data_IF_382247141109
#
_entry.id   IF_382247141109
#
_cell.length_a   1.000
_cell.length_b   1.000
_cell.length_c   1.000
_cell.angle_alpha   90.00
_cell.angle_beta   90.00
_cell.angle_gamma   90.00
#
_symmetry.space_group_name_H-M   'P 1'
#
loop_
_entity.id
_entity.type
_entity.pdbx_description
1 polymer ?
#
# COMPACT_ATOMS: atom_id res chain seq x y z
N UNK A 1 -30.08 1.53 17.07
CA UNK A 1 -29.62 2.35 15.81
C UNK A 1 -28.20 1.28 15.23
N UNK A 2 -28.58 0.01 14.07
CA UNK A 2 -27.26 -0.85 14.05
C UNK A 2 -26.42 0.65 13.30
N UNK A 3 -24.93 0.54 13.39
CA UNK A 3 -24.33 1.38 12.36
C UNK A 3 -24.40 0.77 11.18
N UNK A 4 -24.62 1.17 9.66
CA UNK A 4 -24.40 0.15 8.45
C UNK A 4 -22.96 0.00 8.33
N UNK A 5 -21.91 1.06 8.87
CA UNK A 5 -20.57 0.86 8.82
C UNK A 5 -20.14 -0.51 9.41
N UNK A 6 -20.28 -0.47 10.54
CA UNK A 6 -19.85 -1.40 11.57
C UNK A 6 -20.50 -3.15 10.90
N UNK A 7 -21.95 -3.30 10.43
CA UNK A 7 -22.42 -4.11 10.00
C UNK A 7 -22.37 -4.48 8.23
N UNK A 8 -21.57 -3.46 7.22
CA UNK A 8 -20.90 -4.01 6.51
C UNK A 8 -19.96 -4.49 6.37
N UNK A 9 -18.77 -4.23 7.50
CA UNK A 9 -17.23 -4.15 7.39
C UNK A 9 -17.51 -5.25 8.56
N UNK A 10 -17.95 -5.83 9.40
CA UNK A 10 -18.19 -6.47 10.40
C UNK A 10 -16.96 -6.71 11.66
N UNK A 11 -17.41 -5.36 12.46
CA UNK A 11 -16.42 -4.76 13.37
C UNK A 11 -17.45 -4.03 14.40
N UNK A 12 -16.75 -4.04 15.41
CA UNK A 12 -17.54 -4.02 16.73
C UNK A 12 -17.48 -2.81 17.12
N UNK A 13 -16.01 -1.76 16.39
CA UNK A 13 -15.89 -0.63 16.86
C UNK A 13 -15.81 0.39 15.05
N UNK A 14 -15.86 1.61 15.83
CA UNK A 14 -16.09 2.33 14.07
C UNK A 14 -14.64 3.01 13.72
N UNK A 15 -13.34 1.95 14.04
CA UNK A 15 -12.43 2.70 14.24
C UNK A 15 -11.01 1.47 13.01
N UNK A 16 -10.70 2.10 12.59
CA UNK A 16 -9.75 1.79 11.27
C UNK A 16 -8.31 2.20 11.59
N UNK A 17 -7.50 1.34 11.66
CA UNK A 17 -6.15 1.61 12.20
C UNK A 17 -5.96 1.70 10.67
N UNK A 18 -4.91 3.27 10.34
CA UNK A 18 -4.55 3.70 8.88
C UNK A 18 -3.54 2.63 8.77
N UNK A 19 -3.70 2.05 6.85
CA UNK A 19 -2.21 1.63 6.60
C UNK A 19 -1.41 2.50 6.12
N UNK A 20 -0.17 1.97 6.52
CA UNK A 20 1.23 2.60 6.57
C UNK A 20 2.05 1.88 6.53
N UNK A 21 2.48 1.81 4.60
CA UNK A 21 3.53 0.89 4.56
C UNK A 21 4.82 0.73 5.02
N UNK A 22 5.29 -0.38 5.24
CA UNK A 22 6.55 -0.13 6.14
C UNK A 22 6.59 -0.42 7.74
N UNK A 23 5.40 -0.30 7.92
CA UNK A 23 5.02 0.20 9.48
C UNK A 23 4.10 -0.40 9.74
N UNK A 24 2.82 -0.79 8.63
CA UNK A 24 1.39 -2.28 9.66
C UNK A 24 2.48 -3.40 9.26
N UNK A 25 2.45 -3.70 10.77
CA UNK A 25 2.60 -5.27 10.24
C UNK A 25 1.61 -6.14 10.51
N UNK A 26 1.96 -7.49 10.41
CA UNK A 26 0.47 -8.52 9.79
C UNK A 26 0.29 -8.75 11.78
N UNK A 27 0.91 -8.49 12.82
CA UNK A 27 0.57 -8.35 14.21
C UNK A 27 -0.30 -6.77 14.31
N UNK A 28 0.36 -6.27 14.14
CA UNK A 28 -0.52 -4.70 14.29
C UNK A 28 -1.65 -4.60 13.80
N UNK A 29 -1.97 -5.54 12.43
CA UNK A 29 -2.89 -5.08 12.18
C UNK A 29 -4.18 -6.71 12.68
N UNK A 30 -3.52 -7.59 12.78
CA UNK A 30 -4.40 -8.24 13.68
C UNK A 30 -4.72 -8.67 15.12
N UNK A 31 -3.87 -7.46 15.82
CA UNK A 31 -4.21 -7.59 17.11
C UNK A 31 -5.41 -5.87 17.20
N UNK A 32 -5.22 -5.32 15.79
CA UNK A 32 -6.61 -4.16 16.15
C UNK A 32 -7.73 -4.89 15.52
N UNK A 33 -7.76 -5.68 15.11
CA UNK A 33 -9.04 -6.57 14.48
C UNK A 33 -9.48 -7.05 15.54
N UNK A 34 -8.48 -8.19 16.21
CA UNK A 34 -8.78 -8.70 17.22
C UNK A 34 -9.63 -8.03 18.13
N UNK A 35 -8.83 -6.91 18.24
CA UNK A 35 -9.79 -5.76 19.07
C UNK A 35 -11.11 -5.29 18.93
N UNK A 36 -11.55 -5.69 18.12
CA UNK A 36 -13.10 -5.25 17.31
C UNK A 36 -13.53 -4.02 16.36
N UNK A 37 -11.79 -3.13 16.41
CA UNK A 37 -11.59 -2.81 15.33
C UNK A 37 -11.37 -3.25 13.84
N UNK A 38 -11.14 -2.23 12.69
CA UNK A 38 -10.20 -2.80 11.32
C UNK A 38 -8.57 -2.38 11.05
N UNK A 39 -8.64 -3.50 11.43
CA UNK A 39 -6.63 -3.64 11.28
C UNK A 39 -6.27 -3.11 9.62
N UNK A 40 -5.24 -2.79 9.24
CA UNK A 40 -5.32 -2.67 7.80
C UNK A 40 -3.51 -3.01 7.58
N UNK A 41 -3.80 -3.77 6.28
CA UNK A 41 -2.11 -4.01 5.82
C UNK A 41 -1.38 -2.52 4.84
N UNK A 42 -0.65 -1.97 4.81
CA UNK A 42 0.21 -1.65 3.62
C UNK A 42 0.81 -1.89 2.56
N UNK A 43 0.24 -2.39 1.41
CA UNK A 43 1.11 -3.27 0.09
C UNK A 43 1.65 -2.61 -0.66
N UNK A 44 0.92 -1.16 -1.12
CA UNK A 44 1.09 -0.29 -2.35
C UNK A 44 2.48 -0.54 -2.43
N UNK A 45 3.25 -0.96 -1.37
CA UNK A 45 4.68 -0.71 -1.96
C UNK A 45 5.46 -2.26 -2.08
N UNK A 46 4.34 -3.33 -1.76
CA UNK A 46 4.82 -4.54 -2.08
C UNK A 46 4.87 -5.37 -3.52
N UNK A 47 5.87 -6.21 -3.46
CA UNK A 47 6.06 -7.62 -4.69
C UNK A 47 4.48 -8.01 -4.09
N UNK A 48 4.49 -9.11 -5.07
CA UNK A 48 2.78 -10.11 -4.95
C UNK A 48 3.66 -11.35 -4.15
N UNK A 49 4.56 -11.44 -4.27
CA UNK A 49 5.50 -12.74 -3.44
C UNK A 49 5.31 -12.02 -1.78
N UNK A 50 5.53 -10.86 -1.53
CA UNK A 50 5.71 -10.00 -0.24
C UNK A 50 3.50 -9.58 0.48
N UNK A 51 3.52 -9.20 -0.97
CA UNK A 51 1.69 -9.22 -0.21
C UNK A 51 0.96 -10.01 0.40
N UNK A 52 1.43 -11.88 -0.56
CA UNK A 52 0.68 -12.93 0.16
C UNK A 52 1.28 -13.18 1.07
N UNK A 53 2.63 -13.13 1.41
CA UNK A 53 3.43 -13.71 2.90
C UNK A 53 2.82 -12.64 4.07
N UNK A 54 2.62 -11.41 3.67
CA UNK A 54 2.01 -10.44 4.35
C UNK A 54 0.57 -10.40 4.99
N UNK A 55 -0.22 -11.09 4.33
CA UNK A 55 -1.64 -11.70 3.78
C UNK A 55 -2.00 -12.79 5.01
N UNK A 56 -1.39 -13.93 4.35
CA UNK A 56 -0.81 -15.24 5.21
C UNK A 56 -0.79 -15.37 6.23
N UNK A 57 0.72 -14.18 6.88
CA UNK A 57 0.29 -14.36 8.47
C UNK A 57 -0.59 -13.33 9.03
N UNK A 58 -0.76 -12.45 8.52
CA UNK A 58 -2.35 -11.85 9.46
C UNK A 58 -3.49 -13.08 9.61
N UNK A 59 -3.54 -13.78 8.71
CA UNK A 59 -5.12 -14.73 8.41
C UNK A 59 -4.74 -15.82 9.62
N UNK A 60 -3.15 -16.07 9.76
CA UNK A 60 -2.15 -16.82 11.19
C UNK A 60 -2.81 -16.37 12.13
N UNK A 61 -3.13 -14.83 12.66
CA UNK A 61 -2.92 -14.52 13.97
C UNK A 61 -4.30 -13.82 13.99
N UNK A 62 -5.70 -14.11 12.84
CA UNK A 62 -6.83 -13.02 13.36
C UNK A 62 -7.38 -13.62 12.41
N UNK A 63 -8.83 -14.12 12.79
CA UNK A 63 -10.27 -14.85 11.93
C UNK A 63 -10.82 -13.97 11.67
N UNK A 64 -10.54 -12.24 12.28
CA UNK A 64 -11.77 -11.46 11.83
C UNK A 64 -11.31 -10.51 10.83
N UNK A 65 -12.29 -10.15 10.17
CA UNK A 65 -11.95 -8.73 8.97
C UNK A 65 -11.02 -8.07 9.27
N UNK A 66 -10.12 -7.88 8.17
CA UNK A 66 -8.99 -6.62 7.86
C UNK A 66 -8.71 -6.35 6.54
N UNK A 67 -8.48 -5.20 6.61
CA UNK A 67 -8.12 -4.07 5.21
C UNK A 67 -6.59 -4.17 4.49
N UNK A 68 -6.62 -4.30 3.55
CA UNK A 68 -5.54 -4.43 2.66
C UNK A 68 -5.90 -3.18 1.97
N UNK A 69 -4.38 -2.06 1.56
CA UNK A 69 -4.66 -1.38 0.80
C UNK A 69 -3.13 -1.25 -0.43
N UNK A 70 -3.64 -1.32 -1.19
CA UNK A 70 -2.64 -0.80 -2.72
C UNK A 70 -2.72 0.44 -3.42
N UNK A 71 -1.63 1.16 -4.08
CA UNK A 71 -1.38 2.15 -4.72
C UNK A 71 -1.89 1.75 -5.95
N UNK A 72 -2.51 2.44 -6.28
CA UNK A 72 -2.99 2.19 -7.76
C UNK A 72 -3.27 3.63 -8.84
N UNK A 73 -1.98 4.62 -8.61
CA UNK A 73 -1.77 5.43 -9.23
C UNK A 73 -1.34 5.51 -10.51
N UNK A 74 -1.36 6.17 -11.78
CA UNK A 74 -0.78 6.03 -12.80
C UNK A 74 0.41 6.60 -12.75
N UNK A 75 0.84 5.19 -13.63
CA UNK A 75 2.72 5.12 -13.92
C UNK A 75 3.65 6.72 -14.25
N UNK A 76 4.47 7.13 -13.31
CA UNK A 76 4.86 8.29 -13.74
C UNK A 76 5.61 8.14 -14.95
N UNK A 77 4.67 9.57 -15.74
CA UNK A 77 5.51 10.07 -17.00
C UNK A 77 6.90 10.89 -16.93
N UNK A 78 7.78 10.20 -17.32
CA UNK A 78 9.05 11.36 -17.34
C UNK A 78 8.82 12.17 -18.69
N UNK A 79 8.75 13.49 -18.24
CA UNK A 79 8.41 14.20 -19.25
C UNK A 79 10.31 14.29 -19.80
N UNK A 80 10.33 14.64 -21.30
CA UNK A 80 11.26 14.86 -21.81
C UNK A 80 12.21 16.29 -21.54
N UNK A 81 13.29 16.06 -21.64
CA UNK A 81 14.12 17.19 -21.25
C UNK A 81 13.64 18.59 -21.24
N UNK A 82 12.32 18.70 -21.44
CA UNK A 82 11.75 20.18 -21.82
C UNK A 82 10.77 19.95 -20.40
N UNK A 83 10.23 19.39 -19.76
CA UNK A 83 9.72 19.12 -18.35
C UNK A 83 10.63 19.16 -17.26
N UNK A 84 11.65 19.22 -17.13
CA UNK A 84 13.05 19.35 -16.07
C UNK A 84 12.45 20.73 -15.21
N UNK A 85 12.09 21.68 -15.70
CA UNK A 85 11.97 22.99 -15.70
C UNK A 85 11.55 23.15 -14.23
N UNK A 86 10.37 22.20 -13.54
CA UNK A 86 9.68 21.87 -12.61
C UNK A 86 10.93 21.39 -11.20
N UNK A 87 11.55 20.43 -11.33
CA UNK A 87 12.49 19.51 -10.70
C UNK A 87 13.71 20.53 -10.52
N UNK A 88 14.18 21.11 -11.18
CA UNK A 88 15.15 22.11 -11.24
C UNK A 88 14.50 23.40 -10.28
N UNK A 89 13.29 23.61 -9.95
CA UNK A 89 12.65 24.83 -9.39
C UNK A 89 12.62 24.44 -7.96
N UNK A 90 11.87 23.18 -7.48
CA UNK A 90 12.04 22.12 -6.30
C UNK A 90 13.74 21.86 -5.71
N UNK A 91 14.23 21.21 -6.63
CA UNK A 91 15.37 20.61 -6.03
C UNK A 91 16.62 21.83 -5.80
N UNK A 92 16.73 22.88 -7.12
CA UNK A 92 17.82 23.69 -6.29
C UNK A 92 18.24 24.05 -5.23
N UNK A 93 17.00 24.48 -4.32
CA UNK A 93 16.64 25.17 -3.20
C UNK A 93 17.14 24.47 -2.02
N UNK A 94 17.42 23.03 -2.25
CA UNK A 94 17.94 22.13 -1.01
C UNK A 94 18.98 21.28 -1.51
N UNK A 95 19.45 21.55 -2.79
CA UNK A 95 20.79 21.03 -3.22
C UNK A 95 21.86 21.34 -2.24
N UNK A 96 22.27 22.20 -1.81
CA UNK A 96 23.17 22.52 -0.81
C UNK A 96 23.15 21.46 0.62
N UNK A 97 22.39 21.13 0.79
CA UNK A 97 21.42 20.53 2.02
C UNK A 97 21.62 18.83 1.52
N UNK A 98 21.37 18.38 0.06
CA UNK A 98 21.70 17.14 -0.28
C UNK A 98 23.54 16.69 -0.40
N UNK A 99 23.78 17.89 -0.82
CA UNK A 99 25.76 17.78 -1.03
C UNK A 99 25.94 17.80 0.81
N UNK A 100 25.55 18.51 1.45
CA UNK A 100 25.52 18.77 2.50
C UNK A 100 25.81 17.03 3.39
N UNK A 101 24.85 16.29 2.99
CA UNK A 101 24.00 15.13 4.02
C UNK A 101 24.61 13.59 2.89
N UNK A 102 24.98 14.05 1.73
CA UNK A 102 25.28 13.09 1.06
C UNK A 102 26.50 13.31 -0.35
N UNK A 103 27.43 14.05 0.02
CA UNK A 103 28.15 14.16 -0.81
C UNK A 103 28.22 14.51 -2.16
N UNK A 104 26.78 14.13 -3.23
CA UNK A 104 26.79 14.21 -3.89
C UNK A 104 25.04 15.12 -4.13
N UNK A 105 24.57 14.99 -5.46
CA UNK A 105 23.84 15.49 -6.19
C UNK A 105 22.87 14.43 -6.67
N UNK A 106 21.98 13.55 -6.44
CA UNK A 106 21.49 12.82 -7.28
C UNK A 106 20.94 13.18 -8.57
N UNK A 107 21.25 13.65 -9.92
CA UNK A 107 20.68 14.39 -10.94
C UNK A 107 19.26 13.30 -11.31
N UNK A 108 19.22 11.67 -11.17
CA UNK A 108 18.55 10.98 -11.91
C UNK A 108 18.05 10.26 -10.39
N UNK A 109 16.33 10.02 -10.42
CA UNK A 109 15.46 9.63 -9.13
C UNK A 109 15.11 8.16 -9.78
N UNK A 110 15.20 7.21 -9.45
CA UNK A 110 14.39 5.91 -10.01
C UNK A 110 12.51 6.22 -9.40
N UNK A 111 12.03 5.41 -9.98
CA UNK A 111 10.88 5.60 -9.46
C UNK A 111 10.48 4.94 -8.05
N UNK A 112 10.09 6.11 -7.50
CA UNK A 112 10.19 5.61 -5.63
C UNK A 112 9.52 4.14 -5.25
N UNK A 113 8.51 3.86 -6.13
CA UNK A 113 7.84 2.59 -6.31
C UNK A 113 7.25 1.80 -7.22
N UNK A 114 7.02 0.33 -6.93
CA UNK A 114 6.71 -0.17 -8.15
C UNK A 114 5.68 -0.93 -6.85
N UNK A 115 3.90 -1.31 -7.86
CA UNK A 115 3.16 -1.69 -7.01
C UNK A 115 2.92 -3.21 -6.80
N UNK A 116 2.45 -3.98 -6.56
CA UNK A 116 1.97 -5.12 -6.97
C UNK A 116 1.02 -5.25 -7.90
N UNK A 117 0.25 -4.31 -7.53
CA UNK A 117 -1.11 -3.61 -8.41
C UNK A 117 -0.42 -3.57 -10.28
N UNK A 118 0.83 -3.12 -10.58
CA UNK A 118 1.11 -2.75 -11.69
C UNK A 118 1.72 -4.12 -12.33
N UNK A 119 1.85 -5.08 -11.63
CA UNK A 119 2.30 -6.72 -12.34
C UNK A 119 1.53 -7.28 -13.06
N UNK A 120 0.36 -6.13 -13.63
CA UNK A 120 -0.37 -7.14 -14.23
C UNK A 120 -1.48 -8.71 -13.24
N UNK A 121 -2.42 -8.73 -13.33
CA UNK A 121 -3.18 -9.63 -12.80
C UNK A 121 -3.18 -10.93 -13.45
N UNK A 122 -2.22 -11.98 -13.00
CA UNK A 122 -1.59 -12.93 -14.03
C UNK A 122 -3.43 -14.10 -13.00
N UNK A 123 -4.53 -14.07 -13.41
CA UNK A 123 -5.45 -15.27 -13.15
C UNK A 123 -4.62 -16.24 -13.13
N UNK A 124 -4.93 -16.62 -11.57
CA UNK A 124 -4.24 -17.86 -11.22
C UNK A 124 -5.47 -18.56 -10.35
N UNK A 125 -5.85 -19.34 -10.34
CA UNK A 125 -7.04 -20.60 -10.19
C UNK A 125 -6.38 -20.60 -8.88
N UNK A 126 -7.52 -20.03 -7.76
CA UNK A 126 -6.30 -20.74 -6.43
C UNK A 126 -7.46 -21.91 -6.42
N UNK A 127 -7.10 -23.01 -6.19
CA UNK A 127 -7.89 -24.30 -6.30
C UNK A 127 -8.18 -24.19 -4.75
N UNK A 128 -9.79 -24.19 -4.66
CA UNK A 128 -10.32 -24.06 -3.47
C UNK A 128 -11.65 -22.70 -3.75
N UNK A 129 -12.59 -22.65 -4.55
CA UNK A 129 -13.99 -22.86 -4.88
C UNK A 129 -14.08 -21.33 -4.45
N UNK A 130 -13.80 -20.40 -4.20
CA UNK A 130 -14.16 -18.66 -3.58
C UNK A 130 -13.97 -17.64 -4.74
N UNK A 131 -14.36 -17.41 -5.69
CA UNK A 131 -14.52 -16.08 -6.93
C UNK A 131 -14.73 -14.95 -6.11
N UNK A 132 -13.54 -14.28 -6.09
CA UNK A 132 -13.38 -12.90 -5.51
C UNK A 132 -14.15 -12.40 -7.13
N UNK A 133 -15.07 -11.64 -7.24
CA UNK A 133 -15.54 -11.00 -8.21
C UNK A 133 -15.05 -9.81 -8.07
N UNK A 134 -14.01 -8.94 -8.66
CA UNK A 134 -13.82 -7.32 -8.77
C UNK A 134 -14.66 -6.94 -9.70
N UNK A 135 -15.60 -6.04 -9.64
CA UNK A 135 -16.12 -5.64 -10.35
C UNK A 135 -15.87 -4.38 -11.64
N UNK A 136 -15.50 -4.67 -13.14
CA UNK A 136 -15.42 -3.41 -13.52
C UNK A 136 -16.32 -2.51 -14.00
N UNK A 137 -15.63 -1.72 -14.33
CA UNK A 137 -16.29 0.13 -14.60
C UNK A 137 -17.90 -0.11 -15.80
#
# INVERSE_FOLDING_TARGET
>A
MSNPLLSLLDIDYPLIQAPMAGVSTPALAAAVSNAGALGSLGLGASTVAQAEAMIVATRQLTDRPFNVNLFCHAPPRRDGPAGSRLGNNITSPFCPLWQYATGFVKRDLPDIYRSCADAGAASRHLAGGGELSFWPS
#
